data_IF_537876971574
#
_entry.id   IF_537876971574
#
_cell.length_a   1.000
_cell.length_b   1.000
_cell.length_c   1.000
_cell.angle_alpha   90.00
_cell.angle_beta   90.00
_cell.angle_gamma   90.00
#
_symmetry.space_group_name_H-M   'P 1'
#
loop_
_entity.id
_entity.type
_entity.pdbx_description
1 polymer ?
#
# COMPACT_ATOMS: atom_id res chain seq x y z
N UNK A 1 -4.55 20.11 -8.65
CA UNK A 1 -5.15 19.62 -7.93
C UNK A 1 -5.80 18.60 -9.52
N UNK A 2 -6.51 19.13 -10.21
CA UNK A 2 -6.95 18.47 -11.25
C UNK A 2 -6.52 17.16 -11.82
N UNK A 3 -4.73 18.25 -12.37
CA UNK A 3 -3.56 17.15 -13.23
C UNK A 3 -3.37 16.22 -12.32
N UNK A 4 -3.68 16.06 -10.71
CA UNK A 4 -2.74 15.58 -9.99
C UNK A 4 -3.85 14.09 -9.83
N UNK A 5 -5.24 14.37 -9.56
CA UNK A 5 -6.30 13.34 -9.74
C UNK A 5 -6.67 13.06 -11.06
N UNK A 6 -6.42 13.62 -12.55
CA UNK A 6 -6.25 12.32 -13.53
C UNK A 6 -5.38 11.92 -13.90
N UNK A 7 -4.25 11.99 -13.32
CA UNK A 7 -2.80 10.97 -13.29
C UNK A 7 -2.88 10.03 -12.54
N UNK A 8 -3.50 10.22 -11.09
CA UNK A 8 -2.99 8.96 -10.21
C UNK A 8 -4.23 8.58 -9.75
N UNK A 9 -6.09 8.99 -9.92
CA UNK A 9 -6.89 8.34 -9.68
C UNK A 9 -7.00 6.76 -10.39
N UNK A 10 -7.02 6.74 -11.87
CA UNK A 10 -7.07 5.43 -12.35
C UNK A 10 -5.55 4.58 -12.12
N UNK A 11 -4.64 4.36 -11.69
CA UNK A 11 -3.30 4.38 -11.25
C UNK A 11 -3.69 4.04 -9.53
N UNK A 12 -4.55 4.47 -8.79
CA UNK A 12 -4.69 4.09 -7.33
C UNK A 12 -5.90 3.33 -7.82
N UNK A 13 -6.91 3.63 -8.62
CA UNK A 13 -8.14 2.68 -8.67
C UNK A 13 -7.20 1.05 -9.15
N UNK A 14 -6.75 1.09 -10.47
CA UNK A 14 -6.01 -0.23 -10.32
C UNK A 14 -5.13 -0.66 -9.64
N UNK A 15 -4.54 -0.09 -8.86
CA UNK A 15 -3.76 -0.84 -7.35
C UNK A 15 -4.38 -1.31 -6.59
N UNK A 16 -5.68 -0.98 -6.25
CA UNK A 16 -6.66 -1.63 -5.16
C UNK A 16 -7.52 -2.30 -5.96
N UNK A 17 -8.02 -2.42 -7.23
CA UNK A 17 -8.36 -3.98 -7.59
C UNK A 17 -7.52 -4.37 -7.54
N UNK A 18 -5.93 -4.85 -7.84
CA UNK A 18 -5.29 -5.76 -8.23
C UNK A 18 -4.67 -6.29 -6.76
N UNK A 19 -5.47 -5.55 -5.45
CA UNK A 19 -5.23 -5.99 -4.21
C UNK A 19 -6.64 -6.57 -3.92
N UNK A 20 -7.62 -7.02 -4.55
CA UNK A 20 -8.95 -7.99 -4.29
C UNK A 20 -9.93 -6.58 -4.11
N UNK A 21 -9.73 -5.57 -4.16
CA UNK A 21 -10.86 -4.99 -3.77
C UNK A 21 -12.03 -4.99 -5.14
N UNK A 22 -13.33 -5.07 -4.56
CA UNK A 22 -14.19 -4.85 -5.61
C UNK A 22 -14.27 -3.34 -6.52
N UNK A 23 -14.75 -2.92 -7.82
CA UNK A 23 -14.32 -2.42 -8.56
C UNK A 23 -15.55 -1.35 -7.57
N UNK A 24 -16.69 -1.46 -7.25
CA UNK A 24 -17.64 -0.53 -6.85
C UNK A 24 -16.62 0.73 -5.34
N UNK A 25 -15.99 -0.80 -4.08
CA UNK A 25 -14.96 -0.23 -3.46
C UNK A 25 -13.78 0.71 -3.64
N UNK A 26 -13.74 -0.07 -4.82
CA UNK A 26 -12.29 0.69 -5.06
C UNK A 26 -12.76 2.43 -5.67
N UNK A 27 -13.80 2.49 -6.29
CA UNK A 27 -13.70 3.69 -6.69
C UNK A 27 -14.21 4.71 -5.62
N UNK A 28 -14.88 4.46 -4.41
CA UNK A 28 -15.07 5.25 -3.35
C UNK A 28 -13.72 5.38 -2.76
N UNK A 29 -12.87 4.24 -2.03
CA UNK A 29 -11.73 4.39 -2.70
C UNK A 29 -10.73 5.22 -2.67
N UNK A 30 -10.63 5.22 -3.71
CA UNK A 30 -10.12 6.34 -4.49
C UNK A 30 -10.47 7.92 -4.51
N UNK A 31 -12.16 8.01 -4.25
CA UNK A 31 -12.51 9.47 -4.10
C UNK A 31 -12.19 9.78 -2.92
N UNK A 32 -12.19 8.85 -2.00
CA UNK A 32 -11.69 9.19 -0.51
C UNK A 32 -10.19 9.45 -0.23
N UNK A 33 -9.36 8.91 -0.98
CA UNK A 33 -7.93 8.98 -0.61
C UNK A 33 -7.50 10.42 -1.52
N UNK A 34 -8.21 10.41 -2.68
CA UNK A 34 -7.93 11.91 -3.72
C UNK A 34 -8.43 12.92 -2.68
N UNK A 35 -9.65 12.79 -1.76
CA UNK A 35 -9.80 14.07 -0.76
C UNK A 35 -8.94 14.41 0.25
N UNK A 36 -8.68 12.55 0.44
CA UNK A 36 -7.35 12.86 2.08
C UNK A 36 -5.86 13.56 1.01
N UNK A 37 -5.54 13.25 -0.03
CA UNK A 37 -4.36 14.00 -0.71
C UNK A 37 -4.57 15.59 -0.65
N UNK A 38 -5.62 15.66 -1.11
CA UNK A 38 -5.99 17.33 -0.82
C UNK A 38 -5.92 18.34 0.34
N UNK A 39 -6.55 17.48 1.14
CA UNK A 39 -6.88 18.05 2.90
C UNK A 39 -5.30 17.97 3.12
N UNK A 40 -4.18 16.91 2.84
CA UNK A 40 -3.02 16.68 3.73
C UNK A 40 -1.98 17.32 2.81
N UNK A 41 -2.23 17.64 2.13
CA UNK A 41 -1.39 18.23 0.94
C UNK A 41 -0.15 19.67 2.03
N UNK A 42 -0.73 20.31 2.81
CA UNK A 42 -0.17 20.64 3.14
C UNK A 42 1.29 20.47 4.32
N UNK A 43 0.49 18.69 4.11
CA UNK A 43 1.94 17.89 5.11
C UNK A 43 3.01 17.02 4.38
N UNK A 44 2.59 17.52 3.16
CA UNK A 44 3.48 16.33 2.07
C UNK A 44 4.71 17.19 1.84
N UNK A 45 6.07 16.47 2.72
CA UNK A 45 7.57 16.58 2.44
C UNK A 45 8.34 15.53 1.61
N UNK A 46 8.48 16.82 0.42
CA UNK A 46 9.30 15.51 -0.68
C UNK A 46 10.59 15.38 -0.28
N UNK A 47 11.08 15.53 0.95
CA UNK A 47 12.41 15.09 1.32
C UNK A 47 12.19 13.50 2.47
N UNK A 48 11.01 13.68 2.65
CA UNK A 48 10.81 11.90 3.14
C UNK A 48 10.00 10.94 2.33
N UNK A 49 9.32 11.36 1.34
CA UNK A 49 8.84 10.48 0.04
C UNK A 49 8.40 11.23 -1.24
N UNK A 50 8.69 10.94 -2.21
CA UNK A 50 7.75 11.00 -3.25
C UNK A 50 6.42 11.46 -3.18
N UNK A 51 5.84 12.53 -4.06
CA UNK A 51 4.31 12.07 -4.28
C UNK A 51 3.51 11.03 -3.92
N UNK A 52 4.35 10.16 -5.32
CA UNK A 52 3.57 8.98 -5.53
C UNK A 52 3.60 7.70 -4.61
N UNK A 53 4.95 7.80 -3.88
CA UNK A 53 4.42 7.04 -2.65
C UNK A 53 3.69 7.36 -1.63
N UNK A 54 4.11 8.59 -0.81
CA UNK A 54 2.71 9.52 -0.40
C UNK A 54 1.42 9.27 -0.53
N UNK A 55 1.00 9.22 -1.84
CA UNK A 55 -0.60 8.87 -2.50
C UNK A 55 -1.06 7.78 -2.30
N UNK A 56 -0.08 6.63 -3.14
CA UNK A 56 -0.40 5.29 -2.35
C UNK A 56 -0.78 4.94 -0.84
N UNK A 57 0.32 5.20 -0.19
CA UNK A 57 0.23 5.03 1.33
C UNK A 57 -1.06 5.60 1.83
N UNK A 58 -1.57 6.98 1.56
CA UNK A 58 -3.06 7.76 1.83
C UNK A 58 -4.05 6.43 0.75
N UNK A 59 -4.21 6.04 -0.14
CA UNK A 59 -5.20 5.26 -0.83
C UNK A 59 -5.00 3.67 -0.35
N UNK A 60 -3.80 3.06 0.76
CA UNK A 60 -3.78 2.21 0.98
C UNK A 60 -4.64 1.94 2.38
N UNK A 61 -4.00 3.15 3.44
CA UNK A 61 -5.18 3.44 4.55
C UNK A 61 -6.44 3.55 4.36
N UNK A 62 -7.24 4.37 3.44
CA UNK A 62 -8.28 4.45 3.17
C UNK A 62 -8.64 3.42 2.68
N UNK A 63 -8.13 2.46 2.02
CA UNK A 63 -8.68 1.13 1.48
C UNK A 63 -9.04 0.20 2.79
N UNK A 64 -7.99 0.09 3.58
CA UNK A 64 -7.97 -0.47 5.50
C UNK A 64 -9.01 -0.12 6.12
N UNK A 65 -9.62 1.15 6.26
CA UNK A 65 -10.63 1.64 7.14
C UNK A 65 -11.71 1.87 6.40
N UNK A 66 -11.97 1.65 5.11
CA UNK A 66 -13.10 1.48 4.18
C UNK A 66 -13.56 -0.25 4.46
N UNK A 67 -12.71 -1.15 3.99
CA UNK A 67 -12.81 -2.53 4.50
C UNK A 67 -13.15 -2.44 6.15
N UNK A 68 -12.59 -1.72 6.93
CA UNK A 68 -12.83 -2.35 8.26
C UNK A 68 -14.24 -1.87 8.55
N UNK A 69 -14.64 -0.31 8.35
CA UNK A 69 -16.56 -0.13 8.18
C UNK A 69 -17.20 -0.89 7.56
N UNK A 70 -16.83 -1.87 6.42
CA UNK A 70 -17.52 -2.87 5.64
C UNK A 70 -17.78 -4.07 6.30
N UNK A 71 -16.75 -4.70 7.23
CA UNK A 71 -16.69 -5.12 7.83
C UNK A 71 -17.45 -5.64 9.00
N UNK A 72 -18.05 -4.38 9.63
CA UNK A 72 -18.37 -3.75 11.01
C UNK A 72 -20.28 -3.60 11.07
N UNK A 73 -20.91 -4.00 10.30
CA UNK A 73 -21.95 -4.49 10.98
C UNK A 73 -22.36 -6.16 11.50
N UNK A 74 -22.47 -6.49 12.49
CA UNK A 74 -22.78 -7.66 12.65
C UNK A 74 -22.33 -8.90 12.17
N UNK A 75 -20.82 -9.32 12.39
CA UNK A 75 -20.46 -10.60 12.23
C UNK A 75 -21.27 -11.58 13.13
N UNK A 76 -21.88 -12.57 11.57
CA UNK A 76 -21.54 -13.58 12.07
C UNK A 76 -20.41 -14.52 12.00
N UNK A 77 -20.11 -15.49 12.71
CA UNK A 77 -18.85 -16.19 13.19
C UNK A 77 -18.90 -17.47 12.07
N UNK A 78 -20.23 -17.43 11.30
CA UNK A 78 -19.92 -18.75 10.40
C UNK A 78 -20.76 -18.22 9.05
N UNK A 79 -20.49 -17.13 8.14
CA UNK A 79 -20.93 -16.66 7.13
C UNK A 79 -19.75 -16.97 6.26
N UNK A 80 -19.23 -18.33 5.52
CA UNK A 80 -19.22 -18.79 4.54
C UNK A 80 -18.70 -17.70 3.25
N UNK A 81 -19.11 -16.96 2.91
CA UNK A 81 -18.80 -16.26 2.08
C UNK A 81 -17.84 -14.79 2.70
N UNK A 82 -17.20 -15.35 3.95
CA UNK A 82 -15.93 -14.23 4.58
C UNK A 82 -14.82 -14.69 3.73
N UNK A 83 -14.14 -16.31 2.95
CA UNK A 83 -12.94 -16.72 2.23
C UNK A 83 -12.83 -16.08 1.13
N UNK A 84 -11.78 -15.46 1.08
CA UNK A 84 -11.32 -14.75 -0.02
C UNK A 84 -10.99 -15.70 -1.21
N UNK A 85 -11.37 -15.76 -2.51
CA UNK A 85 -11.20 -16.73 -3.30
C UNK A 85 -9.71 -16.04 -3.71
N UNK A 86 -9.09 -17.03 -3.91
CA UNK A 86 -7.82 -16.96 -4.39
C UNK A 86 -7.29 -16.85 -5.71
N UNK A 87 -8.28 -16.89 -6.90
CA UNK A 87 -8.02 -16.41 -8.09
C UNK A 87 -8.23 -15.69 -8.73
N UNK A 88 -7.10 -15.30 -9.73
CA UNK A 88 -6.96 -14.74 -10.34
C UNK A 88 -6.33 -12.99 -10.40
N UNK A 89 -5.52 -12.98 -10.68
CA UNK A 89 -4.83 -12.71 -12.27
C UNK A 89 -3.28 -12.70 -12.82
N UNK A 90 -2.98 -14.16 -13.67
CA UNK A 90 -1.78 -13.80 -13.94
C UNK A 90 -2.41 -13.31 -15.85
N UNK A 91 -2.03 -12.18 -15.74
CA UNK A 91 -2.13 -11.64 -16.87
C UNK A 91 -1.27 -10.58 -17.04
N UNK A 92 -0.33 -10.07 -18.14
CA UNK A 92 0.05 -9.28 -18.41
C UNK A 92 1.44 -8.50 -17.32
N UNK A 93 2.54 -9.36 -17.47
CA UNK A 93 3.95 -9.62 -17.04
C UNK A 93 5.45 -9.79 -18.13
N UNK A 94 5.31 -8.72 -19.16
CA UNK A 94 6.39 -9.02 -19.62
C UNK A 94 7.52 -7.51 -19.73
N UNK A 95 7.32 -6.22 -19.91
CA UNK A 95 8.09 -5.42 -19.18
C UNK A 95 8.36 -5.23 -18.20
N UNK A 96 7.49 -5.72 -16.48
CA UNK A 96 7.61 -5.89 -15.55
C UNK A 96 8.68 -6.39 -14.63
N UNK A 97 9.26 -7.36 -15.20
CA UNK A 97 10.08 -8.29 -15.03
C UNK A 97 11.61 -7.96 -14.25
N UNK A 98 12.05 -7.19 -15.33
CA UNK A 98 13.41 -6.70 -14.44
C UNK A 98 13.54 -5.81 -13.65
N UNK A 99 12.54 -4.71 -13.65
CA UNK A 99 12.51 -3.78 -12.76
C UNK A 99 11.53 -4.72 -11.36
N UNK A 100 10.81 -5.53 -11.69
CA UNK A 100 10.05 -6.66 -10.24
C UNK A 100 11.61 -7.07 -9.81
N UNK A 101 12.68 -7.72 -10.44
CA UNK A 101 13.78 -8.99 -10.08
C UNK A 101 14.33 -7.77 -9.47
N UNK A 102 14.91 -6.74 -10.11
CA UNK A 102 15.61 -5.73 -9.00
C UNK A 102 14.73 -5.11 -7.87
N UNK A 103 13.59 -4.96 -7.38
CA UNK A 103 13.06 -4.55 -6.54
C UNK A 103 13.36 -5.82 -5.76
N UNK A 104 13.13 -7.16 -6.13
CA UNK A 104 13.13 -8.30 -5.21
C UNK A 104 14.51 -8.32 -4.52
N UNK A 105 15.25 -8.37 -5.45
CA UNK A 105 16.80 -8.27 -4.91
C UNK A 105 17.15 -7.44 -4.20
N UNK A 106 16.85 -5.69 -4.48
CA UNK A 106 16.97 -4.70 -3.26
C UNK A 106 15.97 -4.72 -2.29
N UNK A 107 14.76 -5.70 -2.02
CA UNK A 107 14.01 -6.22 -0.98
C UNK A 107 15.17 -7.57 -0.19
N UNK A 108 15.64 -8.38 -1.02
CA UNK A 108 16.46 -9.20 0.00
C UNK A 108 17.66 -9.23 0.67
N UNK A 109 17.95 -7.40 0.11
CA UNK A 109 19.13 -7.17 0.65
C UNK A 109 18.88 -5.74 1.78
N UNK A 110 17.75 -5.86 2.66
CA UNK A 110 17.19 -5.27 3.54
C UNK A 110 17.52 -5.92 4.88
N UNK A 111 17.33 -5.41 6.24
CA UNK A 111 17.94 -5.50 7.28
C UNK A 111 16.43 -6.61 7.40
N UNK A 112 16.28 -7.76 8.26
CA UNK A 112 15.14 -8.49 8.28
C UNK A 112 14.14 -7.58 8.98
N UNK A 113 14.14 -7.06 9.70
CA UNK A 113 13.27 -6.31 10.83
C UNK A 113 12.55 -5.25 9.69
N UNK A 114 13.19 -4.63 8.70
CA UNK A 114 12.61 -3.89 7.88
C UNK A 114 12.00 -4.78 6.34
N UNK A 115 12.44 -5.89 6.36
CA UNK A 115 11.42 -6.74 5.11
C UNK A 115 10.51 -7.45 5.78
N UNK A 116 10.38 -7.37 7.05
CA UNK A 116 9.17 -7.92 7.83
C UNK A 116 8.25 -6.82 8.04
N UNK A 117 8.59 -6.15 8.16
CA UNK A 117 7.11 -4.51 8.17
C UNK A 117 7.02 -4.49 7.04
N UNK A 118 7.70 -4.52 5.53
CA UNK A 118 7.14 -4.17 4.23
C UNK A 118 6.25 -5.42 4.36
N UNK A 119 6.94 -6.40 4.06
CA UNK A 119 5.63 -7.82 4.24
C UNK A 119 4.83 -8.04 4.57
N UNK A 120 4.36 -7.51 5.91
CA UNK A 120 3.32 -7.47 6.59
C UNK A 120 2.49 -5.99 6.12
N UNK A 121 3.08 -5.05 5.75
CA UNK A 121 2.27 -3.69 5.18
C UNK A 121 2.20 -4.38 4.23
N UNK A 122 2.46 -4.46 3.21
CA UNK A 122 2.39 -4.55 1.81
C UNK A 122 2.00 -5.24 0.94
N UNK A 123 2.24 -6.51 1.76
CA UNK A 123 2.03 -8.12 0.62
C UNK A 123 0.65 -8.60 1.47
N UNK A 124 0.56 -8.11 3.04
CA UNK A 124 -0.39 -8.76 4.11
C UNK A 124 -1.67 -7.69 4.10
N UNK A 125 -1.25 -6.29 3.33
CA UNK A 125 -2.57 -4.99 3.84
C UNK A 125 -2.48 -5.18 5.52
N UNK A 126 -1.68 -5.36 6.00
CA UNK A 126 -2.19 -5.29 7.83
C UNK A 126 -1.82 -3.56 7.91
N UNK A 127 -2.44 -2.65 8.73
CA UNK A 127 -2.61 -1.81 8.88
C UNK A 127 -1.09 -1.37 9.88
N UNK A 128 -0.50 -0.34 10.08
CA UNK A 128 1.04 0.12 10.53
C UNK A 128 0.40 0.08 12.34
N UNK A 129 -0.69 -0.15 12.39
CA UNK A 129 -1.04 0.09 13.98
C UNK A 129 -1.39 -0.98 14.51
N UNK A 130 -1.40 -1.93 14.34
CA UNK A 130 -1.69 -3.52 13.84
C UNK A 130 -0.18 -4.32 13.95
N UNK A 131 0.74 -3.90 12.69
CA UNK A 131 1.44 -4.53 12.85
C UNK A 131 2.86 -4.08 14.30
N UNK A 132 2.45 -2.90 14.60
CA UNK A 132 3.18 -2.46 15.95
C UNK A 132 2.49 -3.21 16.85
N UNK A 133 1.42 -3.79 17.27
CA UNK A 133 0.92 -4.83 17.81
C UNK A 133 1.22 -5.86 17.96
N UNK A 134 1.30 -6.31 16.69
CA UNK A 134 1.90 -7.81 15.95
C UNK A 134 3.22 -8.06 16.59
N UNK A 135 4.31 -7.10 15.79
CA UNK A 135 5.34 -7.11 16.54
C UNK A 135 5.87 -6.67 17.54
N UNK A 136 5.13 -6.29 18.40
CA UNK A 136 5.72 -5.31 19.92
C UNK A 136 6.45 -4.17 19.95
N UNK A 137 5.95 -3.29 18.77
CA UNK A 137 7.14 -2.00 18.65
C UNK A 137 6.21 -1.09 18.61
N UNK A 138 7.02 0.02 18.78
CA UNK A 138 5.91 1.19 18.83
C UNK A 138 5.75 2.21 17.44
N UNK A 139 3.97 2.53 17.19
CA UNK A 139 4.03 2.73 15.63
C UNK A 139 4.95 3.70 14.99
N UNK A 140 5.79 4.44 15.78
CA UNK A 140 6.92 5.43 15.34
C UNK A 140 8.04 4.87 14.59
N UNK A 141 8.21 3.29 14.99
CA UNK A 141 9.22 2.47 14.72
C UNK A 141 8.83 1.28 13.88
N UNK A 142 7.84 1.00 13.16
CA UNK A 142 7.21 0.56 12.05
C UNK A 142 7.10 1.79 10.86
N UNK A 143 6.89 2.87 11.31
CA UNK A 143 7.10 3.72 10.74
C UNK A 143 8.32 4.12 9.99
N UNK A 144 9.26 4.38 10.70
CA UNK A 144 10.74 4.45 10.65
C UNK A 144 11.34 3.39 9.66
N UNK A 145 10.94 2.63 10.20
CA UNK A 145 11.11 1.13 9.31
C UNK A 145 10.88 1.33 8.15
N UNK A 146 9.76 1.39 7.82
CA UNK A 146 9.12 1.52 6.68
C UNK A 146 10.15 2.41 5.57
N UNK A 147 10.27 3.78 6.12
CA UNK A 147 10.56 5.00 5.48
C UNK A 147 12.10 4.75 4.82
N UNK A 148 12.80 3.59 6.06
CA UNK A 148 14.81 3.31 5.60
C UNK A 148 13.94 2.58 4.40
N UNK A 149 13.64 1.72 4.87
CA UNK A 149 13.44 0.26 3.77
C UNK A 149 13.04 0.87 1.98
N UNK A 150 11.86 1.68 2.22
CA UNK A 150 11.82 2.19 0.92
C UNK A 150 13.00 3.51 0.62
N UNK A 151 13.43 3.98 1.27
CA UNK A 151 14.88 4.41 1.05
C UNK A 151 16.13 3.98 0.58
N UNK A 152 16.16 2.65 0.97
CA UNK A 152 17.11 1.69 0.49
C UNK A 152 17.26 1.49 -0.65
N UNK A 153 15.61 0.63 -1.20
CA UNK A 153 15.45 0.26 -2.09
C UNK A 153 15.29 1.39 -3.28
N UNK A 154 14.95 2.95 -3.41
CA UNK A 154 15.63 3.51 -4.11
C UNK A 154 16.71 3.70 -4.28
N UNK A 155 18.01 3.92 -3.58
CA UNK A 155 19.02 4.07 -3.94
C UNK A 155 19.81 2.96 -4.96
N UNK A 156 18.96 1.89 -4.15
CA UNK A 156 19.84 0.57 -4.91
C UNK A 156 19.38 0.35 -6.58
N UNK A 157 17.74 0.83 -6.87
CA UNK A 157 17.23 0.86 -8.06
C UNK A 157 18.23 2.22 -8.92
N UNK A 158 17.85 3.44 -8.02
CA UNK A 158 18.55 4.50 -8.81
C UNK A 158 20.12 4.20 -8.95
N UNK A 159 20.96 3.58 -8.19
CA UNK A 159 22.61 3.28 -8.52
C UNK A 159 22.63 2.52 -9.92
N UNK A 160 21.88 2.02 -10.37
CA UNK A 160 21.37 1.18 -11.56
C UNK A 160 21.09 1.80 -13.03
N UNK A 161 20.75 3.23 -12.86
CA UNK A 161 20.48 3.87 -14.07
C UNK A 161 21.82 4.81 -14.14
#
# INVERSE_FOLDING_TARGET
FHSLFNYFAPRVKSYLQQKGTSPELAEEAVQEAMLNVWRKAGQFDPQKASASTWIFAIARNTRIDLLRKTIRPELDPNDPSLVPDPSKSAVEIVSASEEAEQIRSSVALLPPEQQEVLRLAFFEDIAHTEIARKLNIPLGTVKSRIRLAVQRIRSEIGEHK
#
